data_IF_615837680676
#
_entry.id   IF_615837680676
#
_cell.length_a   1.000
_cell.length_b   1.000
_cell.length_c   1.000
_cell.angle_alpha   90.00
_cell.angle_beta   90.00
_cell.angle_gamma   90.00
#
_symmetry.space_group_name_H-M   'P 1'
#
loop_
_entity.id
_entity.type
_entity.pdbx_description
1 polymer ?
2 non-polymer ?
3 water ?
#
# COMPACT_ATOMS: atom_id res chain seq x y z
N UNK A 1 5.09 -28.32 -4.91
CA UNK A 1 5.54 -27.69 -6.14
C UNK A 1 5.11 -26.22 -6.22
N UNK A 2 3.89 -25.94 -5.77
CA UNK A 2 3.34 -24.60 -5.88
C UNK A 2 3.82 -23.75 -4.71
N UNK A 3 4.16 -22.50 -5.01
CA UNK A 3 4.53 -21.51 -3.99
C UNK A 3 3.44 -20.45 -3.94
N UNK A 4 2.77 -20.35 -2.79
CA UNK A 4 1.63 -19.47 -2.62
C UNK A 4 2.08 -18.16 -1.99
N UNK A 5 1.69 -17.04 -2.60
CA UNK A 5 1.98 -15.71 -2.12
C UNK A 5 0.67 -15.07 -1.69
N UNK A 6 0.65 -14.53 -0.46
CA UNK A 6 -0.43 -13.65 -0.03
C UNK A 6 -0.07 -12.22 -0.41
N UNK A 7 -1.02 -11.51 -1.02
CA UNK A 7 -0.72 -10.12 -1.36
C UNK A 7 -1.96 -9.25 -1.51
N UNK A 8 -1.99 -8.07 -0.89
CA UNK A 8 -3.06 -7.11 -1.19
C UNK A 8 -2.85 -6.34 -2.49
N UNK A 9 -1.72 -6.50 -3.15
CA UNK A 9 -1.50 -5.83 -4.43
C UNK A 9 -2.52 -6.30 -5.46
N UNK A 10 -2.80 -5.43 -6.42
CA UNK A 10 -3.59 -5.82 -7.57
C UNK A 10 -2.75 -6.68 -8.51
N UNK A 11 -3.43 -7.58 -9.23
CA UNK A 11 -2.73 -8.54 -10.08
C UNK A 11 -1.83 -7.84 -11.09
N UNK A 12 -2.27 -6.72 -11.65
CA UNK A 12 -1.51 -6.09 -12.73
C UNK A 12 -0.12 -5.67 -12.30
N UNK A 13 0.10 -5.44 -11.00
CA UNK A 13 1.41 -5.00 -10.55
C UNK A 13 2.37 -6.17 -10.34
N UNK A 14 1.88 -7.30 -9.81
CA UNK A 14 2.75 -8.37 -9.38
C UNK A 14 2.65 -9.63 -10.22
N UNK A 15 1.53 -9.87 -10.90
CA UNK A 15 1.42 -11.08 -11.71
C UNK A 15 2.50 -11.15 -12.78
N UNK A 16 2.84 -10.08 -13.50
CA UNK A 16 3.90 -10.21 -14.52
C UNK A 16 5.26 -10.57 -13.95
N UNK A 17 5.74 -9.85 -12.92
CA UNK A 17 7.07 -10.17 -12.41
C UNK A 17 7.08 -11.56 -11.78
N UNK A 18 5.97 -11.97 -11.16
CA UNK A 18 5.91 -13.32 -10.63
C UNK A 18 5.91 -14.35 -11.75
N UNK A 19 5.36 -14.00 -12.92
CA UNK A 19 5.47 -14.87 -14.08
C UNK A 19 6.90 -14.98 -14.54
N UNK A 20 7.66 -13.89 -14.51
CA UNK A 20 9.06 -13.95 -14.90
C UNK A 20 9.86 -14.79 -13.90
N UNK A 21 9.46 -14.79 -12.64
CA UNK A 21 10.09 -15.69 -11.67
C UNK A 21 9.79 -17.14 -12.00
N UNK A 22 8.54 -17.44 -12.36
CA UNK A 22 8.19 -18.76 -12.86
C UNK A 22 9.09 -19.13 -14.03
N UNK A 23 9.26 -18.20 -14.97
CA UNK A 23 10.01 -18.47 -16.19
C UNK A 23 11.50 -18.67 -15.90
N UNK A 24 12.03 -17.99 -14.89
CA UNK A 24 13.45 -18.10 -14.57
C UNK A 24 13.75 -19.28 -13.65
N UNK A 25 12.91 -19.52 -12.65
CA UNK A 25 13.18 -20.52 -11.62
C UNK A 25 12.31 -21.77 -11.75
N UNK A 26 11.37 -21.79 -12.69
CA UNK A 26 10.59 -22.99 -12.97
C UNK A 26 9.78 -23.42 -11.75
N UNK A 27 9.19 -22.45 -11.07
CA UNK A 27 8.29 -22.67 -9.95
C UNK A 27 6.95 -22.03 -10.30
N UNK A 28 5.85 -22.69 -9.95
CA UNK A 28 4.52 -22.14 -10.15
C UNK A 28 4.14 -21.31 -8.92
N UNK A 29 3.70 -20.08 -9.15
CA UNK A 29 3.30 -19.17 -8.09
C UNK A 29 1.81 -18.91 -8.20
N UNK A 30 1.10 -19.14 -7.10
CA UNK A 30 -0.30 -18.79 -6.97
C UNK A 30 -0.42 -17.65 -5.98
N UNK A 31 -1.31 -16.69 -6.26
CA UNK A 31 -1.49 -15.51 -5.43
C UNK A 31 -2.84 -15.61 -4.72
N UNK A 32 -2.84 -15.27 -3.44
CA UNK A 32 -4.07 -15.12 -2.67
C UNK A 32 -4.27 -13.62 -2.43
N UNK A 33 -5.30 -13.05 -3.05
CA UNK A 33 -5.57 -11.62 -2.99
C UNK A 33 -6.58 -11.31 -1.90
N UNK A 34 -6.51 -10.09 -1.37
CA UNK A 34 -7.45 -9.63 -0.38
C UNK A 34 -6.94 -8.37 0.29
N UNK A 35 -7.81 -7.77 1.09
CA UNK A 35 -7.40 -6.65 1.93
C UNK A 35 -6.30 -7.10 2.88
N UNK A 36 -5.39 -6.19 3.19
CA UNK A 36 -4.19 -6.55 3.96
C UNK A 36 -4.56 -7.28 5.25
N UNK A 37 -5.41 -6.68 6.06
CA UNK A 37 -5.71 -7.26 7.36
C UNK A 37 -6.59 -8.49 7.25
N UNK A 38 -7.42 -8.58 6.21
CA UNK A 38 -8.20 -9.79 5.97
C UNK A 38 -7.27 -10.95 5.65
N UNK A 39 -6.29 -10.71 4.77
CA UNK A 39 -5.30 -11.73 4.47
C UNK A 39 -4.58 -12.18 5.75
N UNK A 40 -4.16 -11.22 6.57
CA UNK A 40 -3.43 -11.56 7.79
C UNK A 40 -4.32 -12.31 8.77
N UNK A 41 -5.60 -11.93 8.84
CA UNK A 41 -6.51 -12.61 9.77
C UNK A 41 -6.82 -14.02 9.30
N UNK A 42 -7.10 -14.20 8.01
CA UNK A 42 -7.36 -15.54 7.49
C UNK A 42 -6.11 -16.42 7.59
N UNK A 43 -4.94 -15.84 7.30
CA UNK A 43 -3.69 -16.56 7.47
C UNK A 43 -3.53 -17.05 8.90
N UNK A 44 -3.85 -16.19 9.88
CA UNK A 44 -3.70 -16.55 11.28
C UNK A 44 -4.54 -17.77 11.63
N UNK A 45 -5.79 -17.81 11.16
CA UNK A 45 -6.66 -18.95 11.43
C UNK A 45 -6.39 -20.11 10.49
N UNK A 46 -5.68 -19.89 9.40
CA UNK A 46 -5.42 -20.96 8.44
C UNK A 46 -4.61 -22.07 9.12
N UNK A 47 -4.95 -23.31 8.80
CA UNK A 47 -4.22 -24.44 9.38
C UNK A 47 -2.76 -24.37 8.98
N UNK A 48 -1.90 -24.68 9.95
CA UNK A 48 -0.45 -24.52 9.80
C UNK A 48 0.11 -25.28 8.60
N UNK A 49 -0.50 -26.41 8.24
CA UNK A 49 -0.01 -27.22 7.13
C UNK A 49 -0.53 -26.77 5.77
N UNK A 50 -1.55 -25.89 5.72
CA UNK A 50 -2.12 -25.43 4.46
C UNK A 50 -1.57 -24.07 4.03
N UNK A 51 -0.86 -23.37 4.89
CA UNK A 51 -0.50 -21.99 4.64
C UNK A 51 0.41 -21.83 3.43
N UNK A 52 0.36 -20.64 2.85
CA UNK A 52 1.30 -20.25 1.83
C UNK A 52 2.65 -19.89 2.43
N UNK A 53 3.51 -19.33 1.59
CA UNK A 53 4.92 -19.21 1.91
C UNK A 53 5.42 -17.78 2.05
N UNK A 54 4.85 -16.83 1.32
CA UNK A 54 5.35 -15.46 1.31
C UNK A 54 4.17 -14.49 1.37
N UNK A 55 4.33 -13.42 2.12
CA UNK A 55 3.39 -12.31 2.16
C UNK A 55 4.10 -11.09 1.62
N UNK A 56 3.52 -10.46 0.59
CA UNK A 56 4.13 -9.27 -0.01
C UNK A 56 3.07 -8.19 -0.19
N UNK A 57 3.42 -6.97 0.22
CA UNK A 57 2.51 -5.86 0.17
C UNK A 57 1.94 -5.52 1.54
N UNK A 58 1.44 -4.30 1.65
CA UNK A 58 1.00 -3.78 2.93
C UNK A 58 2.17 -3.29 3.77
N UNK A 59 1.84 -2.49 4.77
CA UNK A 59 2.84 -1.93 5.68
C UNK A 59 3.10 -2.96 6.77
N UNK A 60 3.73 -4.08 6.38
CA UNK A 60 3.85 -5.23 7.27
C UNK A 60 4.69 -4.91 8.50
N UNK A 61 5.71 -4.06 8.37
CA UNK A 61 6.57 -3.78 9.52
C UNK A 61 5.79 -3.18 10.68
N UNK A 62 4.59 -2.65 10.42
CA UNK A 62 3.84 -1.91 11.43
C UNK A 62 2.46 -2.48 11.73
N UNK A 63 1.96 -3.43 10.94
CA UNK A 63 0.59 -3.90 11.14
C UNK A 63 0.48 -5.43 11.15
N UNK A 64 1.56 -6.14 11.43
CA UNK A 64 1.50 -7.58 11.68
C UNK A 64 1.19 -7.76 13.16
N UNK A 65 -0.06 -8.17 13.45
CA UNK A 65 -0.49 -8.32 14.85
C UNK A 65 -0.12 -9.68 15.42
N UNK A 66 0.20 -10.67 14.58
CA UNK A 66 0.52 -12.03 15.01
C UNK A 66 1.91 -12.39 14.47
N UNK A 67 2.97 -11.85 15.07
CA UNK A 67 4.32 -12.20 14.61
C UNK A 67 4.62 -13.68 14.66
N UNK A 68 3.93 -14.45 15.51
CA UNK A 68 4.15 -15.88 15.56
C UNK A 68 3.82 -16.59 14.25
N UNK A 69 3.06 -15.92 13.37
CA UNK A 69 2.71 -16.50 12.08
C UNK A 69 3.78 -16.32 11.02
N UNK A 70 4.93 -15.75 11.37
CA UNK A 70 5.97 -15.45 10.41
C UNK A 70 7.32 -15.89 10.94
N UNK A 71 8.28 -16.00 10.03
CA UNK A 71 9.63 -16.46 10.34
C UNK A 71 10.55 -15.24 10.40
N UNK A 72 11.38 -15.09 11.42
CA UNK A 72 12.32 -13.97 11.45
C UNK A 72 13.33 -14.08 10.32
N UNK A 73 13.27 -13.14 9.38
CA UNK A 73 14.14 -13.17 8.21
C UNK A 73 14.13 -11.83 7.50
N UNK A 74 15.30 -11.34 7.14
CA UNK A 74 15.42 -10.21 6.23
C UNK A 74 16.46 -10.55 5.18
N UNK A 75 16.16 -10.18 3.93
CA UNK A 75 17.09 -10.42 2.85
C UNK A 75 18.38 -9.66 3.09
N UNK A 76 19.50 -10.25 2.67
CA UNK A 76 20.79 -9.60 2.85
C UNK A 76 20.84 -8.23 2.19
N UNK A 77 20.07 -8.04 1.10
CA UNK A 77 20.16 -6.81 0.33
C UNK A 77 19.55 -5.61 1.05
N UNK A 78 19.10 -5.75 2.30
CA UNK A 78 18.71 -4.57 3.05
C UNK A 78 19.86 -3.57 3.08
N UNK A 79 21.10 -4.07 2.99
CA UNK A 79 22.27 -3.20 2.94
C UNK A 79 22.20 -2.21 1.79
N UNK A 80 21.55 -2.57 0.69
CA UNK A 80 21.47 -1.72 -0.49
C UNK A 80 20.23 -0.84 -0.51
N UNK A 81 19.46 -0.81 0.58
CA UNK A 81 18.19 -0.11 0.59
C UNK A 81 18.34 1.32 1.10
N UNK A 82 17.42 2.17 0.67
CA UNK A 82 17.39 3.55 1.13
C UNK A 82 17.45 3.61 2.66
N UNK A 83 18.31 4.48 3.18
CA UNK A 83 18.63 4.47 4.60
C UNK A 83 17.40 4.73 5.47
N UNK A 84 16.48 5.57 4.99
CA UNK A 84 15.36 6.00 5.82
C UNK A 84 14.23 5.00 5.90
N UNK A 85 14.21 3.97 5.04
CA UNK A 85 13.03 3.12 4.89
C UNK A 85 13.33 1.64 5.11
N UNK A 86 14.43 1.31 5.78
CA UNK A 86 14.70 -0.08 6.10
C UNK A 86 13.80 -0.55 7.23
N UNK A 87 13.31 -1.78 7.11
CA UNK A 87 12.41 -2.34 8.11
C UNK A 87 13.12 -2.43 9.46
N UNK A 88 12.43 -2.00 10.51
CA UNK A 88 12.86 -2.24 11.88
C UNK A 88 12.16 -3.44 12.48
N UNK A 89 11.58 -4.30 11.64
CA UNK A 89 10.80 -5.46 12.05
C UNK A 89 11.53 -6.69 11.54
N UNK A 90 11.95 -7.57 12.46
CA UNK A 90 12.81 -8.69 12.09
C UNK A 90 12.12 -9.70 11.19
N UNK A 91 10.80 -9.60 11.00
CA UNK A 91 10.07 -10.49 10.12
C UNK A 91 9.89 -9.93 8.72
N UNK A 92 10.26 -8.67 8.47
CA UNK A 92 9.85 -7.95 7.28
C UNK A 92 11.07 -7.37 6.59
N UNK A 93 11.16 -7.57 5.27
CA UNK A 93 12.09 -6.88 4.40
C UNK A 93 11.31 -5.81 3.63
N UNK A 94 11.82 -4.58 3.65
CA UNK A 94 11.18 -3.52 2.88
C UNK A 94 11.27 -3.84 1.39
N UNK A 95 10.21 -3.49 0.65
CA UNK A 95 10.05 -3.91 -0.74
C UNK A 95 9.83 -2.73 -1.68
N UNK A 96 8.87 -1.86 -1.37
CA UNK A 96 8.55 -0.73 -2.21
C UNK A 96 8.08 0.44 -1.35
N UNK A 97 8.19 1.64 -1.91
CA UNK A 97 7.63 2.83 -1.30
C UNK A 97 6.35 3.20 -2.05
N UNK A 98 5.25 3.35 -1.31
CA UNK A 98 3.94 3.58 -1.91
C UNK A 98 3.30 4.81 -1.28
N UNK A 99 3.35 5.96 -1.94
CA UNK A 99 2.58 7.11 -1.44
C UNK A 99 1.09 6.81 -1.45
N UNK A 100 0.41 7.21 -0.38
CA UNK A 100 -1.03 7.31 -0.42
C UNK A 100 -1.41 8.62 -1.07
N UNK A 101 -2.57 8.64 -1.73
CA UNK A 101 -2.97 9.79 -2.54
C UNK A 101 -4.47 10.00 -2.43
N UNK A 102 -4.89 11.21 -2.77
CA UNK A 102 -6.27 11.51 -3.08
C UNK A 102 -6.45 11.39 -4.59
N UNK A 103 -7.53 10.74 -5.01
CA UNK A 103 -7.88 10.66 -6.42
C UNK A 103 -9.15 11.47 -6.63
N UNK A 104 -9.15 12.26 -7.71
CA UNK A 104 -10.24 13.17 -8.04
C UNK A 104 -10.73 12.84 -9.44
N UNK A 105 -12.05 12.83 -9.62
CA UNK A 105 -12.60 12.66 -10.96
C UNK A 105 -12.58 14.02 -11.65
N UNK A 106 -11.79 14.13 -12.71
CA UNK A 106 -11.55 15.41 -13.37
C UNK A 106 -12.66 15.80 -14.33
N UNK A 107 -13.60 14.91 -14.63
CA UNK A 107 -14.79 15.28 -15.38
C UNK A 107 -15.90 15.82 -14.49
N UNK A 108 -15.98 15.35 -13.25
CA UNK A 108 -16.97 15.86 -12.31
C UNK A 108 -16.48 17.06 -11.54
N UNK A 109 -15.16 17.24 -11.43
CA UNK A 109 -14.61 18.24 -10.53
C UNK A 109 -15.07 19.64 -10.89
N UNK A 110 -15.06 19.98 -12.17
CA UNK A 110 -15.36 21.35 -12.57
C UNK A 110 -14.39 22.31 -11.91
N UNK A 111 -14.93 23.37 -11.33
CA UNK A 111 -14.11 24.41 -10.69
C UNK A 111 -13.79 24.11 -9.24
N UNK A 112 -14.23 22.96 -8.70
CA UNK A 112 -13.94 22.62 -7.32
C UNK A 112 -12.44 22.40 -7.16
N UNK A 113 -11.85 23.07 -6.17
CA UNK A 113 -10.43 22.91 -5.86
C UNK A 113 -10.25 21.82 -4.81
N UNK A 114 -9.36 20.87 -5.08
CA UNK A 114 -9.02 19.82 -4.14
C UNK A 114 -7.50 19.70 -4.12
N UNK A 115 -6.88 20.27 -3.09
CA UNK A 115 -5.43 20.22 -2.90
C UNK A 115 -5.01 19.27 -1.79
N UNK A 116 -5.93 18.80 -0.96
CA UNK A 116 -5.57 17.99 0.18
C UNK A 116 -6.78 17.65 1.01
N UNK A 117 -6.51 17.25 2.27
CA UNK A 117 -7.57 16.74 3.13
C UNK A 117 -8.58 17.82 3.51
N UNK A 118 -8.11 19.03 3.80
CA UNK A 118 -9.03 20.09 4.21
C UNK A 118 -10.05 20.39 3.11
N UNK A 119 -9.60 20.38 1.85
CA UNK A 119 -10.50 20.67 0.74
C UNK A 119 -11.58 19.60 0.59
N UNK A 120 -11.32 18.37 1.05
CA UNK A 120 -12.33 17.33 0.95
C UNK A 120 -13.55 17.63 1.82
N UNK A 121 -13.41 18.54 2.80
CA UNK A 121 -14.49 18.89 3.71
C UNK A 121 -15.39 19.99 3.15
N UNK A 122 -15.12 20.50 1.97
CA UNK A 122 -16.00 21.50 1.37
C UNK A 122 -17.41 20.95 1.31
N UNK A 123 -18.43 21.73 1.70
CA UNK A 123 -19.80 21.17 1.74
C UNK A 123 -20.26 20.55 0.43
N UNK A 124 -19.83 21.08 -0.73
CA UNK A 124 -20.30 20.54 -2.00
C UNK A 124 -19.91 19.08 -2.17
N UNK A 125 -18.90 18.62 -1.44
CA UNK A 125 -18.38 17.27 -1.57
C UNK A 125 -18.97 16.29 -0.56
N UNK A 126 -19.86 16.75 0.33
CA UNK A 126 -20.36 15.87 1.38
C UNK A 126 -21.06 14.66 0.79
N UNK A 127 -20.72 13.48 1.32
CA UNK A 127 -21.28 12.24 0.83
C UNK A 127 -20.84 11.83 -0.56
N UNK A 128 -19.97 12.62 -1.21
CA UNK A 128 -19.48 12.33 -2.54
C UNK A 128 -17.99 11.99 -2.55
N UNK A 129 -17.45 11.63 -1.40
CA UNK A 129 -16.06 11.23 -1.24
C UNK A 129 -16.06 9.81 -0.67
N UNK A 130 -15.08 9.00 -1.10
CA UNK A 130 -15.02 7.61 -0.69
C UNK A 130 -13.66 7.27 -0.10
N UNK A 131 -13.66 6.29 0.80
CA UNK A 131 -12.44 5.72 1.35
C UNK A 131 -12.73 4.28 1.76
N UNK A 132 -11.67 3.54 2.05
CA UNK A 132 -11.82 2.12 2.38
C UNK A 132 -11.66 1.89 3.88
N UNK A 133 -12.26 0.78 4.33
CA UNK A 133 -12.35 0.41 5.74
C UNK A 133 -10.99 0.45 6.43
N UNK A 134 -10.78 1.35 7.39
CA UNK A 134 -9.47 1.39 8.07
C UNK A 134 -9.21 0.19 8.96
N UNK A 135 -10.25 -0.60 9.29
CA UNK A 135 -10.06 -1.77 10.14
C UNK A 135 -9.52 -2.96 9.37
N UNK A 136 -9.68 -2.99 8.05
CA UNK A 136 -9.31 -4.15 7.25
C UNK A 136 -8.28 -3.86 6.17
N UNK A 137 -8.00 -2.61 5.85
CA UNK A 137 -7.15 -2.26 4.72
C UNK A 137 -5.95 -1.45 5.18
N UNK A 138 -4.82 -1.61 4.47
CA UNK A 138 -3.69 -0.72 4.68
C UNK A 138 -4.03 0.71 4.29
N UNK A 139 -4.71 0.87 3.14
CA UNK A 139 -4.90 2.20 2.57
C UNK A 139 -5.79 3.05 3.46
N UNK A 140 -6.94 2.50 3.89
CA UNK A 140 -7.82 3.25 4.78
C UNK A 140 -7.14 3.58 6.09
N UNK A 141 -6.45 2.61 6.68
CA UNK A 141 -5.75 2.84 7.93
C UNK A 141 -4.71 3.95 7.79
N UNK A 142 -3.89 3.88 6.73
CA UNK A 142 -2.82 4.85 6.57
C UNK A 142 -3.39 6.26 6.35
N UNK A 143 -4.48 6.37 5.61
CA UNK A 143 -5.12 7.67 5.42
C UNK A 143 -5.64 8.23 6.74
N UNK A 144 -6.24 7.38 7.58
CA UNK A 144 -6.75 7.86 8.85
C UNK A 144 -5.60 8.34 9.74
N UNK A 145 -4.46 7.64 9.69
CA UNK A 145 -3.28 8.11 10.39
C UNK A 145 -2.81 9.44 9.82
N UNK A 146 -2.87 9.61 8.50
CA UNK A 146 -2.45 10.88 7.90
C UNK A 146 -3.33 12.03 8.38
N UNK A 147 -4.64 11.80 8.45
CA UNK A 147 -5.56 12.84 8.92
C UNK A 147 -5.32 13.13 10.39
N UNK A 148 -5.14 12.09 11.21
CA UNK A 148 -4.85 12.30 12.61
C UNK A 148 -3.54 13.05 12.80
N UNK A 149 -2.55 12.79 11.95
CA UNK A 149 -1.24 13.39 12.13
C UNK A 149 -1.23 14.89 11.91
N UNK A 150 -2.23 15.43 11.19
CA UNK A 150 -2.23 16.86 10.90
C UNK A 150 -2.11 17.69 12.18
N UNK A 151 -2.99 17.43 13.14
CA UNK A 151 -2.99 18.15 14.41
C UNK A 151 -3.10 17.20 15.59
N UNK A 152 -3.00 15.89 15.36
CA UNK A 152 -3.13 14.88 16.40
C UNK A 152 -4.47 15.04 17.13
N UNK A 153 -5.54 15.17 16.33
CA UNK A 153 -6.89 15.35 16.84
C UNK A 153 -7.80 14.30 16.23
N UNK A 154 -8.39 13.46 17.08
CA UNK A 154 -9.37 12.48 16.61
C UNK A 154 -10.56 13.18 15.96
N UNK A 155 -10.87 14.41 16.41
CA UNK A 155 -12.00 15.12 15.82
C UNK A 155 -11.80 15.34 14.32
N UNK A 156 -10.55 15.51 13.88
CA UNK A 156 -10.29 15.65 12.44
C UNK A 156 -10.62 14.36 11.70
N UNK A 157 -10.32 13.21 12.30
CA UNK A 157 -10.66 11.93 11.68
C UNK A 157 -12.17 11.79 11.59
N UNK A 158 -12.87 12.07 12.68
CA UNK A 158 -14.32 11.91 12.69
C UNK A 158 -15.00 12.88 11.73
N UNK A 159 -14.47 14.10 11.63
CA UNK A 159 -15.06 15.07 10.70
C UNK A 159 -14.98 14.56 9.27
N UNK A 160 -13.85 13.98 8.88
CA UNK A 160 -13.74 13.40 7.54
C UNK A 160 -14.71 12.24 7.37
N UNK A 161 -14.71 11.31 8.33
CA UNK A 161 -15.55 10.13 8.19
C UNK A 161 -17.03 10.49 8.10
N UNK A 162 -17.46 11.55 8.80
CA UNK A 162 -18.84 12.00 8.69
C UNK A 162 -19.12 12.70 7.37
N UNK A 163 -18.07 13.00 6.60
CA UNK A 163 -18.21 13.66 5.30
C UNK A 163 -18.13 12.69 4.13
N UNK A 164 -17.73 11.44 4.37
CA UNK A 164 -17.33 10.53 3.32
C UNK A 164 -18.04 9.19 3.48
N UNK A 165 -17.96 8.39 2.42
CA UNK A 165 -18.59 7.08 2.34
C UNK A 165 -17.51 6.01 2.44
N UNK A 166 -17.63 5.14 3.44
CA UNK A 166 -16.66 4.07 3.63
C UNK A 166 -17.04 2.88 2.76
N UNK A 167 -16.06 2.35 2.05
CA UNK A 167 -16.22 1.16 1.22
C UNK A 167 -15.37 0.03 1.79
N UNK A 168 -15.77 -1.21 1.47
CA UNK A 168 -15.07 -2.36 2.02
C UNK A 168 -13.66 -2.50 1.44
N UNK A 169 -13.51 -2.23 0.14
CA UNK A 169 -12.30 -2.58 -0.59
C UNK A 169 -11.60 -1.32 -1.11
N UNK A 170 -10.29 -1.26 -0.90
CA UNK A 170 -9.50 -0.13 -1.38
C UNK A 170 -9.67 0.08 -2.88
N UNK A 171 -9.65 -1.01 -3.66
CA UNK A 171 -9.71 -0.86 -5.11
C UNK A 171 -11.09 -0.42 -5.59
N UNK A 172 -12.13 -0.62 -4.78
CA UNK A 172 -13.44 -0.08 -5.14
C UNK A 172 -13.43 1.45 -5.12
N UNK A 173 -12.54 2.05 -4.31
CA UNK A 173 -12.47 3.51 -4.24
C UNK A 173 -12.06 4.08 -5.59
N UNK A 174 -10.92 3.63 -6.13
CA UNK A 174 -10.46 4.17 -7.40
C UNK A 174 -11.43 3.81 -8.52
N UNK A 175 -11.98 2.59 -8.49
CA UNK A 175 -12.92 2.20 -9.53
C UNK A 175 -14.11 3.15 -9.57
N UNK A 176 -14.71 3.43 -8.41
CA UNK A 176 -15.93 4.23 -8.39
C UNK A 176 -15.62 5.71 -8.62
N UNK A 177 -14.46 6.20 -8.19
CA UNK A 177 -14.05 7.56 -8.54
C UNK A 177 -13.82 7.64 -10.04
N UNK A 178 -13.04 6.70 -10.59
CA UNK A 178 -12.73 6.73 -12.02
C UNK A 178 -13.99 6.65 -12.87
N UNK A 179 -14.98 5.89 -12.43
CA UNK A 179 -16.21 5.70 -13.19
C UNK A 179 -17.27 6.75 -12.89
N UNK A 180 -16.97 7.73 -12.05
CA UNK A 180 -17.84 8.86 -11.85
C UNK A 180 -18.90 8.69 -10.78
N UNK A 181 -18.78 7.70 -9.91
CA UNK A 181 -19.74 7.54 -8.83
C UNK A 181 -19.40 8.45 -7.65
N UNK A 182 -18.13 8.83 -7.50
CA UNK A 182 -17.70 9.75 -6.46
C UNK A 182 -16.82 10.82 -7.08
N UNK A 183 -16.85 12.01 -6.45
CA UNK A 183 -16.00 13.10 -6.90
C UNK A 183 -14.53 12.86 -6.57
N UNK A 184 -14.26 12.17 -5.46
CA UNK A 184 -12.89 11.96 -5.04
C UNK A 184 -12.85 10.81 -4.05
N UNK A 185 -11.64 10.30 -3.81
CA UNK A 185 -11.48 9.19 -2.90
C UNK A 185 -10.07 9.10 -2.38
N UNK A 186 -9.90 8.27 -1.35
CA UNK A 186 -8.61 8.03 -0.73
C UNK A 186 -8.04 6.72 -1.22
N UNK A 187 -6.91 6.79 -1.92
CA UNK A 187 -6.36 5.65 -2.65
C UNK A 187 -4.86 5.60 -2.42
N UNK A 188 -4.15 4.92 -3.32
CA UNK A 188 -2.70 4.89 -3.27
C UNK A 188 -2.16 4.99 -4.70
N UNK A 189 -0.87 5.32 -4.80
CA UNK A 189 -0.31 5.82 -6.05
C UNK A 189 -0.48 4.83 -7.20
N UNK A 190 -0.14 3.56 -6.98
CA UNK A 190 -0.16 2.60 -8.08
C UNK A 190 -1.58 2.33 -8.57
N UNK A 191 -2.55 2.27 -7.64
CA UNK A 191 -3.93 2.04 -8.05
C UNK A 191 -4.47 3.22 -8.84
N UNK A 192 -4.15 4.45 -8.40
CA UNK A 192 -4.54 5.62 -9.15
C UNK A 192 -3.90 5.63 -10.54
N UNK A 193 -2.62 5.28 -10.61
CA UNK A 193 -1.93 5.28 -11.90
C UNK A 193 -2.56 4.30 -12.86
N UNK A 194 -2.94 3.12 -12.38
CA UNK A 194 -3.53 2.10 -13.25
C UNK A 194 -4.74 2.65 -13.99
N UNK A 195 -5.63 3.33 -13.27
CA UNK A 195 -6.86 3.81 -13.88
C UNK A 195 -6.64 5.07 -14.71
N UNK A 196 -5.72 5.95 -14.29
CA UNK A 196 -5.41 7.11 -15.11
C UNK A 196 -4.81 6.68 -16.45
N UNK A 197 -3.95 5.66 -16.44
CA UNK A 197 -3.32 5.20 -17.66
C UNK A 197 -4.26 4.39 -18.54
N UNK A 198 -5.40 3.95 -18.02
CA UNK A 198 -6.47 3.41 -18.86
C UNK A 198 -7.36 4.50 -19.45
N UNK A 199 -7.01 5.76 -19.26
CA UNK A 199 -7.73 6.86 -19.87
C UNK A 199 -8.88 7.41 -19.06
N UNK A 200 -9.07 6.95 -17.83
CA UNK A 200 -10.19 7.44 -17.03
C UNK A 200 -9.88 8.86 -16.54
N UNK A 201 -10.92 9.67 -16.32
CA UNK A 201 -10.72 11.07 -15.88
C UNK A 201 -10.36 11.15 -14.40
N UNK A 202 -9.10 10.81 -14.12
CA UNK A 202 -8.57 10.69 -12.76
C UNK A 202 -7.40 11.64 -12.61
N UNK A 203 -7.45 12.47 -11.57
CA UNK A 203 -6.34 13.31 -11.15
C UNK A 203 -5.77 12.77 -9.85
N UNK A 204 -4.44 12.78 -9.75
CA UNK A 204 -3.74 12.29 -8.57
C UNK A 204 -3.29 13.48 -7.76
N UNK A 205 -3.68 13.52 -6.48
CA UNK A 205 -3.40 14.64 -5.59
C UNK A 205 -2.61 14.12 -4.40
N UNK A 206 -1.45 14.72 -4.17
CA UNK A 206 -0.66 14.45 -2.99
C UNK A 206 -1.01 15.48 -1.93
N UNK A 207 -1.73 15.13 -0.87
CA UNK A 207 -2.30 16.18 0.00
C UNK A 207 -1.24 17.09 0.58
N UNK A 208 -1.47 18.40 0.44
CA UNK A 208 -0.49 19.39 0.88
C UNK A 208 -0.28 19.37 2.39
N UNK A 209 -1.26 18.90 3.17
CA UNK A 209 -1.10 18.86 4.62
C UNK A 209 -0.13 17.80 5.08
N UNK A 210 0.23 16.86 4.21
CA UNK A 210 1.07 15.75 4.61
C UNK A 210 0.60 14.46 3.98
N UNK A 211 1.46 13.87 3.17
CA UNK A 211 1.17 12.64 2.46
C UNK A 211 1.84 11.47 3.16
N UNK A 212 1.05 10.45 3.48
CA UNK A 212 1.59 9.25 4.11
C UNK A 212 2.37 8.42 3.08
N UNK A 213 3.59 8.01 3.45
CA UNK A 213 4.39 7.15 2.60
C UNK A 213 4.40 5.75 3.20
N UNK A 214 3.77 4.81 2.50
CA UNK A 214 3.79 3.42 2.94
C UNK A 214 5.11 2.78 2.55
N UNK A 215 5.75 2.10 3.50
CA UNK A 215 6.87 1.23 3.23
C UNK A 215 6.31 -0.18 3.15
N UNK A 216 6.06 -0.65 1.93
CA UNK A 216 5.55 -2.00 1.72
C UNK A 216 6.64 -3.02 2.05
N UNK A 217 6.22 -4.17 2.57
CA UNK A 217 7.16 -5.17 3.06
C UNK A 217 6.90 -6.55 2.49
N UNK A 218 7.85 -7.45 2.75
CA UNK A 218 7.78 -8.85 2.39
C UNK A 218 8.16 -9.68 3.61
N UNK A 219 7.44 -10.76 3.84
CA UNK A 219 7.68 -11.62 5.00
C UNK A 219 7.50 -13.08 4.62
N UNK A 220 8.27 -13.94 5.29
CA UNK A 220 8.12 -15.39 5.16
C UNK A 220 7.08 -15.88 6.16
N UNK A 221 6.14 -16.68 5.68
CA UNK A 221 5.04 -17.19 6.49
C UNK A 221 5.47 -18.47 7.18
N UNK A 222 5.16 -18.59 8.46
CA UNK A 222 5.48 -19.80 9.21
C UNK A 222 4.48 -20.90 8.83
N UNK A 223 5.01 -22.01 8.30
CA UNK A 223 4.17 -23.12 7.88
C UNK A 223 4.93 -24.41 8.12
N UNK A 224 4.26 -25.53 7.83
CA UNK A 224 4.83 -26.83 8.15
C UNK A 224 5.93 -27.22 7.18
N UNK A 225 5.71 -27.00 5.88
CA UNK A 225 6.62 -27.45 4.83
C UNK A 225 6.91 -26.26 3.93
N UNK A 226 7.78 -25.35 4.36
CA UNK A 226 8.06 -24.17 3.55
C UNK A 226 8.66 -24.54 2.20
N UNK A 227 8.20 -23.86 1.16
CA UNK A 227 8.74 -24.06 -0.17
C UNK A 227 10.19 -23.61 -0.18
N UNK A 228 11.15 -24.48 -0.55
CA UNK A 228 12.57 -24.10 -0.42
C UNK A 228 13.00 -22.95 -1.32
N UNK A 229 12.21 -22.56 -2.31
CA UNK A 229 12.56 -21.47 -3.20
C UNK A 229 12.03 -20.11 -2.74
N UNK A 230 11.42 -20.05 -1.55
CA UNK A 230 10.80 -18.79 -1.14
C UNK A 230 11.83 -17.73 -0.80
N UNK A 231 12.99 -18.12 -0.28
CA UNK A 231 14.03 -17.12 -0.04
C UNK A 231 14.61 -16.60 -1.34
N UNK A 232 14.69 -17.44 -2.38
CA UNK A 232 15.08 -16.95 -3.69
C UNK A 232 14.05 -15.96 -4.22
N UNK A 233 12.77 -16.19 -3.94
CA UNK A 233 11.74 -15.27 -4.39
C UNK A 233 11.88 -13.91 -3.71
N UNK A 234 12.10 -13.90 -2.40
CA UNK A 234 12.30 -12.63 -1.70
C UNK A 234 13.53 -11.91 -2.25
N UNK A 235 14.62 -12.66 -2.45
CA UNK A 235 15.81 -12.08 -3.07
C UNK A 235 15.49 -11.48 -4.43
N UNK A 236 14.76 -12.25 -5.26
CA UNK A 236 14.38 -11.79 -6.59
C UNK A 236 13.59 -10.48 -6.50
N UNK A 237 12.57 -10.44 -5.65
CA UNK A 237 11.69 -9.28 -5.58
C UNK A 237 12.42 -8.04 -5.08
N UNK A 238 13.48 -8.22 -4.28
CA UNK A 238 14.23 -7.10 -3.73
C UNK A 238 15.54 -6.84 -4.48
N UNK A 239 15.75 -7.52 -5.61
CA UNK A 239 16.98 -7.38 -6.36
C UNK A 239 16.96 -6.11 -7.20
N UNK A 240 18.16 -5.67 -7.60
CA UNK A 240 18.27 -4.44 -8.38
C UNK A 240 17.54 -4.56 -9.71
N UNK A 241 17.78 -5.64 -10.46
CA UNK A 241 17.21 -5.73 -11.81
C UNK A 241 15.70 -5.79 -11.77
N UNK A 242 15.13 -6.51 -10.79
CA UNK A 242 13.69 -6.61 -10.70
C UNK A 242 13.07 -5.30 -10.21
N UNK A 243 13.70 -4.67 -9.21
CA UNK A 243 13.23 -3.36 -8.77
C UNK A 243 13.29 -2.35 -9.90
N UNK A 244 14.36 -2.41 -10.71
CA UNK A 244 14.49 -1.50 -11.85
C UNK A 244 13.37 -1.74 -12.86
N UNK A 245 12.99 -3.00 -13.06
CA UNK A 245 11.89 -3.31 -13.97
C UNK A 245 10.58 -2.73 -13.46
N UNK A 246 10.33 -2.81 -12.15
CA UNK A 246 9.10 -2.26 -11.59
C UNK A 246 9.07 -0.75 -11.72
N UNK A 247 10.21 -0.09 -11.52
CA UNK A 247 10.29 1.36 -11.70
C UNK A 247 10.01 1.72 -13.15
N UNK A 248 10.69 1.04 -14.08
CA UNK A 248 10.56 1.39 -15.49
C UNK A 248 9.14 1.20 -16.00
N UNK A 249 8.51 0.09 -15.63
CA UNK A 249 7.21 -0.23 -16.21
C UNK A 249 6.05 0.45 -15.51
N UNK A 250 6.14 0.66 -14.18
CA UNK A 250 5.01 1.13 -13.40
C UNK A 250 5.23 2.47 -12.72
N UNK A 251 6.39 3.10 -12.88
CA UNK A 251 6.74 4.25 -12.05
C UNK A 251 6.69 3.88 -10.57
N UNK A 252 7.01 2.64 -10.25
CA UNK A 252 7.16 2.25 -8.87
C UNK A 252 8.29 3.06 -8.24
N UNK A 253 8.29 3.12 -6.91
CA UNK A 253 9.35 3.77 -6.16
C UNK A 253 10.16 2.67 -5.47
N UNK A 254 11.37 2.43 -5.97
CA UNK A 254 12.18 1.34 -5.48
C UNK A 254 12.66 1.59 -4.05
N UNK A 255 12.84 0.49 -3.32
CA UNK A 255 13.44 0.55 -1.99
C UNK A 255 14.96 0.64 -2.05
N UNK A 256 15.57 0.46 -3.22
CA UNK A 256 17.01 0.35 -3.34
C UNK A 256 17.66 1.67 -3.73
N UNK A 257 18.90 1.86 -3.26
CA UNK A 257 19.68 3.03 -3.61
C UNK A 257 20.14 3.00 -5.07
N UNK A 258 20.38 1.80 -5.61
CA UNK A 258 21.01 1.64 -6.92
C UNK A 258 19.98 1.43 -8.03
N UNK A 259 18.78 1.99 -7.87
CA UNK A 259 17.71 1.85 -8.85
C UNK A 259 17.20 3.24 -9.20
N UNK A 260 16.85 3.42 -10.47
CA UNK A 260 16.40 4.72 -10.97
C UNK A 260 15.19 5.20 -10.18
N UNK A 261 15.03 6.52 -10.16
CA UNK A 261 13.78 7.17 -9.79
C UNK A 261 13.06 7.58 -11.08
N UNK A 262 11.79 7.22 -11.18
CA UNK A 262 10.99 7.52 -12.35
C UNK A 262 9.60 7.92 -11.90
N UNK A 263 9.11 9.05 -12.43
CA UNK A 263 7.80 9.57 -12.05
C UNK A 263 7.19 10.25 -13.28
N UNK A 264 6.90 9.44 -14.30
CA UNK A 264 6.39 9.98 -15.55
C UNK A 264 5.06 10.71 -15.34
N UNK A 265 4.88 11.79 -16.09
CA UNK A 265 3.60 12.50 -16.19
C UNK A 265 3.24 13.00 -14.78
N UNK A 266 2.01 12.77 -14.30
CA UNK A 266 1.56 13.42 -13.08
C UNK A 266 2.02 12.71 -11.81
N UNK A 267 2.69 11.56 -11.91
CA UNK A 267 3.31 10.95 -10.74
C UNK A 267 4.41 11.89 -10.26
N UNK A 268 4.55 12.01 -8.93
CA UNK A 268 5.53 12.91 -8.34
C UNK A 268 6.68 12.12 -7.75
N UNK A 269 7.89 12.67 -7.92
CA UNK A 269 9.06 12.20 -7.20
C UNK A 269 8.91 12.50 -5.71
N UNK A 270 9.51 11.65 -4.88
CA UNK A 270 9.39 11.83 -3.44
C UNK A 270 9.82 13.23 -3.01
N UNK A 271 10.84 13.78 -3.68
CA UNK A 271 11.33 15.09 -3.28
C UNK A 271 10.30 16.20 -3.49
N UNK A 272 9.28 15.95 -4.31
CA UNK A 272 8.22 16.92 -4.57
C UNK A 272 6.92 16.55 -3.89
N UNK A 273 6.92 15.56 -3.01
CA UNK A 273 5.74 15.16 -2.25
C UNK A 273 5.89 15.69 -0.83
N UNK A 274 4.89 16.37 -0.27
CA UNK A 274 4.98 16.80 1.13
C UNK A 274 4.74 15.65 2.09
N UNK A 275 5.80 14.93 2.42
CA UNK A 275 5.67 13.74 3.24
C UNK A 275 5.45 14.11 4.70
N UNK A 276 4.60 13.33 5.37
CA UNK A 276 4.47 13.44 6.82
C UNK A 276 5.80 12.98 7.41
N UNK A 277 6.53 13.84 8.11
CA UNK A 277 7.79 13.39 8.71
C UNK A 277 7.54 12.37 9.81
N UNK A 278 8.51 11.48 10.01
CA UNK A 278 8.35 10.45 11.04
C UNK A 278 8.08 11.06 12.41
N UNK A 279 8.60 12.26 12.65
CA UNK A 279 8.42 12.91 13.95
C UNK A 279 6.95 13.23 14.25
N UNK A 280 6.10 13.32 13.23
CA UNK A 280 4.67 13.48 13.44
C UNK A 280 3.94 12.14 13.55
N UNK A 281 4.64 11.02 13.40
CA UNK A 281 4.03 9.69 13.41
C UNK A 281 4.75 8.86 14.46
N UNK A 282 4.40 9.01 15.73
CA UNK A 282 5.07 8.27 16.80
C UNK A 282 4.56 6.83 16.86
N UNK A 283 5.11 6.08 17.82
CA UNK A 283 4.69 4.71 18.05
C UNK A 283 3.30 4.69 18.68
N UNK A 284 2.37 4.00 18.02
CA UNK A 284 1.08 3.68 18.60
C UNK A 284 0.57 2.43 17.89
N UNK A 285 0.45 1.29 18.57
CA UNK A 285 0.13 0.04 17.89
C UNK A 285 -1.10 0.15 17.00
N UNK A 286 -1.12 -0.73 16.00
CA UNK A 286 -2.23 -0.78 15.03
C UNK A 286 -3.59 -0.79 15.72
N UNK A 287 -3.77 -1.70 16.69
CA UNK A 287 -5.08 -1.85 17.31
C UNK A 287 -5.41 -0.68 18.22
N UNK A 288 -4.41 -0.05 18.83
CA UNK A 288 -4.67 1.08 19.71
C UNK A 288 -5.12 2.30 18.92
N UNK A 289 -4.53 2.55 17.75
CA UNK A 289 -4.98 3.67 16.94
C UNK A 289 -6.42 3.49 16.49
N UNK A 290 -6.78 2.28 16.06
CA UNK A 290 -8.15 2.03 15.65
C UNK A 290 -9.13 2.23 16.81
N UNK A 291 -8.70 1.83 18.02
CA UNK A 291 -9.52 2.10 19.20
C UNK A 291 -9.64 3.59 19.46
N UNK A 292 -8.57 4.34 19.19
CA UNK A 292 -8.57 5.78 19.45
C UNK A 292 -9.59 6.50 18.57
N UNK A 293 -9.74 6.06 17.31
CA UNK A 293 -10.60 6.75 16.37
C UNK A 293 -11.97 6.12 16.25
N UNK A 294 -12.26 5.07 17.02
CA UNK A 294 -13.54 4.39 16.93
C UNK A 294 -14.68 5.32 17.34
#
# INVERSE_FOLDING_TARGET
NVLTVYSPYQSNLIRPILNEFEKQEHVKIEIKHGSTQVLLSNLHNEDFSERGDVFMGGVLSETIDHPEDFVPYQDTSVTQQLEDYRSNNKYVTSFLLMPTVIVVNSDLQGDIKIRGYQDLLQPILKGKIAYSNPNTTTTGYQHMRAIYSMHHRVSDVHQFQNHAMQLSKTSKVIEDVAKGKYYAGLSYEQDARTWKNKGYPVSIVYPIEGTMLNVDGIALVKNAHPHPKRKKLVQYLTSRSVQQRLVAEFDAKSIRKDVSEQSDQSIENLKNIPLIPKSKLPDIPHHKFLEMIQ
#
